data_IF_275501556386
#
_entry.id   IF_275501556386
#
_cell.length_a   1.000
_cell.length_b   1.000
_cell.length_c   1.000
_cell.angle_alpha   90.00
_cell.angle_beta   90.00
_cell.angle_gamma   90.00
#
_symmetry.space_group_name_H-M   'P 1'
#
loop_
_entity.id
_entity.type
_entity.pdbx_description
1 polymer ?
#
# COMPACT_ATOMS: atom_id res chain seq x y z
N UNK A 1 48.72 10.67 19.52
CA UNK A 1 48.29 10.02 18.37
C UNK A 1 46.53 10.10 18.18
N UNK A 2 46.43 11.09 17.32
CA UNK A 2 45.37 11.31 16.54
C UNK A 2 44.23 10.60 15.81
N UNK A 3 43.20 9.83 16.81
CA UNK A 3 42.48 9.52 15.72
C UNK A 3 41.72 10.10 15.01
N UNK A 4 41.80 10.27 13.44
CA UNK A 4 40.96 10.69 12.70
C UNK A 4 39.48 9.90 12.40
N UNK A 5 38.60 10.32 12.73
CA UNK A 5 37.36 9.48 13.05
C UNK A 5 36.95 9.05 11.62
N UNK A 6 36.60 7.77 11.70
CA UNK A 6 36.14 7.16 10.07
C UNK A 6 34.83 7.95 10.31
N UNK A 7 34.76 8.39 9.23
CA UNK A 7 33.26 8.60 8.80
C UNK A 7 32.37 7.80 8.05
N UNK A 8 32.04 6.97 8.32
CA UNK A 8 31.00 5.60 7.55
C UNK A 8 29.82 6.05 7.06
N UNK A 9 29.78 6.61 6.15
CA UNK A 9 28.41 6.88 4.83
C UNK A 9 28.03 5.66 4.65
N UNK A 10 26.88 5.42 5.51
CA UNK A 10 25.74 4.30 5.44
C UNK A 10 25.12 5.33 4.38
N UNK A 11 24.71 4.78 3.44
CA UNK A 11 23.41 5.09 2.63
C UNK A 11 22.57 4.43 3.10
N UNK A 12 21.46 4.82 3.99
CA UNK A 12 20.30 4.16 4.78
C UNK A 12 19.25 4.64 4.21
N UNK A 13 18.50 3.63 2.83
CA UNK A 13 17.24 3.87 2.61
C UNK A 13 16.39 3.55 3.40
N UNK A 14 15.59 4.48 3.93
CA UNK A 14 14.06 4.85 4.62
C UNK A 14 13.09 4.30 3.63
N UNK A 15 12.73 3.26 3.46
CA UNK A 15 11.34 3.16 2.49
C UNK A 15 10.31 3.67 3.24
N UNK A 16 9.40 3.90 3.21
CA UNK A 16 7.97 4.23 3.62
C UNK A 16 6.89 2.73 3.21
N UNK A 17 6.95 1.94 3.85
CA UNK A 17 5.83 0.54 3.52
C UNK A 17 4.71 1.15 2.75
N UNK A 18 4.13 -0.08 2.32
CA UNK A 18 2.79 0.57 1.34
C UNK A 18 1.75 0.44 1.96
N UNK A 19 1.24 1.10 1.30
CA UNK A 19 -0.29 1.01 2.54
C UNK A 19 -1.16 0.35 2.08
N UNK A 20 -1.05 -1.17 1.80
CA UNK A 20 -1.90 -2.31 1.66
C UNK A 20 -3.04 -2.55 2.06
N UNK A 21 -3.41 -2.04 2.90
CA UNK A 21 -4.39 -2.78 4.09
C UNK A 21 -4.98 -1.78 3.67
N UNK A 22 -5.01 -0.36 3.32
CA UNK A 22 -5.88 1.24 3.22
C UNK A 22 -6.57 0.96 1.81
N UNK A 23 -5.69 0.20 1.05
CA UNK A 23 -6.60 0.32 -0.42
C UNK A 23 -6.92 -1.07 -0.45
N UNK A 24 -7.05 -2.31 0.40
CA UNK A 24 -7.86 -3.33 0.29
C UNK A 24 -8.99 -2.85 1.82
N UNK A 25 -9.23 -2.39 1.75
CA UNK A 25 -10.52 -1.91 2.91
C UNK A 25 -11.11 -1.07 1.79
N UNK A 26 -10.09 0.08 1.20
CA UNK A 26 -11.89 0.88 0.72
C UNK A 26 -12.05 0.46 -1.04
N UNK A 27 -11.42 -0.70 -1.42
CA UNK A 27 -11.83 -1.73 -2.59
C UNK A 27 -12.90 -2.66 -1.85
N UNK A 28 -12.65 -3.18 -1.29
CA UNK A 28 -13.77 -3.74 -0.72
C UNK A 28 -14.60 -3.44 -0.03
N UNK A 29 -14.91 -2.02 0.55
CA UNK A 29 -15.91 -1.37 1.15
C UNK A 29 -16.81 -0.85 -0.47
N UNK A 30 -15.82 -0.38 -1.51
CA UNK A 30 -16.27 0.22 -3.04
C UNK A 30 -17.36 -0.89 -3.88
N UNK A 31 -16.43 -2.21 -3.41
CA UNK A 31 -17.46 -3.39 -4.12
C UNK A 31 -18.46 -4.00 -3.95
N UNK A 32 -18.70 -3.76 -2.35
CA UNK A 32 -19.73 -3.95 -1.31
C UNK A 32 -21.05 -2.66 -1.94
N UNK A 33 -20.49 -1.63 -2.07
CA UNK A 33 -21.38 -0.75 -2.69
C UNK A 33 -22.01 -0.87 -3.76
N UNK A 34 -21.43 -0.97 -4.45
CA UNK A 34 -21.21 -1.64 -5.96
C UNK A 34 -22.74 -2.85 -6.49
N UNK A 35 -21.85 -4.01 -5.01
CA UNK A 35 -22.95 -4.77 -5.07
C UNK A 35 -23.95 -5.08 -4.44
N UNK A 36 -24.39 -3.99 -3.30
CA UNK A 36 -25.86 -3.16 -3.21
C UNK A 36 -26.36 -2.30 -4.28
N UNK A 37 -25.97 -1.45 -4.97
CA UNK A 37 -26.70 -0.91 -5.87
C UNK A 37 -26.42 -1.89 -7.32
N UNK A 38 -26.71 -3.16 -7.26
CA UNK A 38 -27.01 -3.82 -8.82
C UNK A 38 -28.29 -5.08 -7.67
N UNK A 39 -27.96 -5.10 -6.57
CA UNK A 39 -28.72 -5.77 -5.53
C UNK A 39 -29.81 -5.13 -5.74
N UNK A 40 -30.15 -3.85 -5.89
CA UNK A 40 -31.55 -3.40 -5.66
C UNK A 40 -32.68 -3.94 -6.76
N UNK A 41 -32.13 -4.18 -7.77
CA UNK A 41 -32.56 -5.03 -8.74
C UNK A 41 -33.01 -6.35 -8.71
N UNK A 42 -32.14 -6.91 -8.38
CA UNK A 42 -31.95 -8.16 -7.98
C UNK A 42 -31.74 -8.71 -6.50
N UNK A 43 -32.66 -8.73 -5.53
CA UNK A 43 -32.79 -8.95 -3.85
C UNK A 43 -31.91 -10.73 -3.99
N UNK A 44 -32.82 -12.11 -5.05
CA UNK A 44 -32.51 -13.04 -4.46
C UNK A 44 -31.06 -13.05 -4.65
N UNK A 45 -29.85 -12.45 -5.06
CA UNK A 45 -28.74 -12.44 -5.38
C UNK A 45 -27.41 -11.86 -4.42
N UNK A 46 -27.99 -10.75 -3.95
CA UNK A 46 -27.57 -9.70 -3.41
C UNK A 46 -26.66 -10.27 -2.03
N UNK A 47 -26.77 -11.54 -1.66
CA UNK A 47 -26.16 -11.73 -0.95
C UNK A 47 -24.51 -12.35 -1.63
N UNK A 48 -24.49 -12.79 -2.68
CA UNK A 48 -23.68 -13.41 -3.56
C UNK A 48 -22.92 -12.31 -3.94
N UNK A 49 -23.91 -11.31 -4.56
CA UNK A 49 -22.80 -10.06 -5.05
C UNK A 49 -21.84 -9.61 -4.02
N UNK A 50 -22.32 -9.26 -2.82
CA UNK A 50 -21.96 -8.86 -1.72
C UNK A 50 -20.73 -9.10 -1.60
N UNK A 51 -20.51 -10.79 -1.22
CA UNK A 51 -19.41 -11.86 -1.06
C UNK A 51 -18.55 -11.46 -2.42
N UNK A 52 -18.88 -11.85 -3.63
CA UNK A 52 -18.04 -11.74 -4.78
C UNK A 52 -17.36 -10.02 -5.09
N UNK A 53 -18.08 -9.09 -4.72
CA UNK A 53 -18.21 -7.71 -5.24
C UNK A 53 -16.84 -7.58 -4.01
N UNK A 54 -17.17 -7.76 -2.59
CA UNK A 54 -15.99 -7.33 -1.78
C UNK A 54 -15.23 -7.86 -2.09
N UNK A 55 -14.62 -9.19 -2.40
CA UNK A 55 -13.47 -10.02 -2.79
C UNK A 55 -13.04 -9.06 -3.36
N UNK A 56 -13.43 -9.48 -5.11
CA UNK A 56 -13.19 -8.27 -6.19
C UNK A 56 -12.73 -6.79 -5.88
N UNK A 57 -13.22 -6.10 -5.20
CA UNK A 57 -13.10 -4.86 -4.82
C UNK A 57 -12.01 -4.64 -4.08
N UNK A 58 -12.24 -5.77 -2.80
CA UNK A 58 -10.66 -5.51 -2.10
C UNK A 58 -9.42 -6.12 -3.29
N UNK A 59 -9.11 -6.84 -4.01
CA UNK A 59 -8.53 -7.68 -4.70
C UNK A 59 -7.65 -6.57 -5.80
N UNK A 60 -8.60 -5.28 -6.62
CA UNK A 60 -8.69 -4.48 -6.96
C UNK A 60 -7.89 -3.27 -6.22
N UNK A 61 -8.28 -3.44 -4.99
CA UNK A 61 -7.61 -2.50 -4.38
C UNK A 61 -6.11 -2.64 -4.12
N UNK A 62 -5.48 -3.93 -3.59
CA UNK A 62 -4.47 -4.62 -3.34
C UNK A 62 -3.85 -4.01 -4.68
N UNK A 63 -4.40 -4.31 -5.88
CA UNK A 63 -3.69 -4.19 -7.31
C UNK A 63 -2.97 -3.13 -7.44
N UNK A 64 -4.11 -1.95 -7.19
CA UNK A 64 -3.82 -0.46 -6.71
C UNK A 64 -2.81 -0.12 -5.87
N UNK A 65 -2.51 -0.84 -4.86
CA UNK A 65 -1.19 -0.11 -4.03
C UNK A 65 -0.09 -1.21 -4.35
N UNK A 66 -0.56 -2.13 -5.09
CA UNK A 66 1.47 -2.80 -6.02
C UNK A 66 1.52 -1.49 -6.94
N UNK A 67 0.77 -0.92 -7.74
CA UNK A 67 1.16 -0.13 -8.93
C UNK A 67 1.22 1.08 -8.13
N UNK A 68 0.57 1.88 -7.35
CA UNK A 68 0.99 3.08 -6.65
C UNK A 68 2.48 2.65 -5.84
N UNK A 69 3.02 1.39 -5.30
CA UNK A 69 3.89 1.11 -4.83
C UNK A 69 5.57 1.14 -5.92
N UNK A 70 4.98 0.60 -6.91
CA UNK A 70 5.96 0.55 -8.23
C UNK A 70 6.25 2.06 -8.43
N UNK A 71 5.09 2.89 -8.76
CA UNK A 71 5.38 4.18 -9.04
C UNK A 71 6.31 4.67 -7.57
N UNK A 72 5.96 5.01 -6.82
CA UNK A 72 6.46 5.33 -5.54
C UNK A 72 8.08 5.18 -5.07
N UNK A 73 8.33 3.66 -5.56
CA UNK A 73 9.52 3.38 -5.68
C UNK A 73 10.53 4.14 -6.28
N UNK A 74 9.98 4.72 -7.52
CA UNK A 74 11.21 5.31 -8.39
C UNK A 74 11.60 6.55 -7.35
N UNK A 75 10.75 7.28 -6.72
CA UNK A 75 10.99 8.26 -5.78
C UNK A 75 11.45 8.45 -4.36
N UNK A 76 11.90 7.56 -3.81
CA UNK A 76 12.66 7.31 -2.44
C UNK A 76 14.01 8.53 -2.78
N UNK A 77 13.83 9.16 -2.34
CA UNK A 77 15.35 10.22 -1.70
C UNK A 77 16.02 9.33 -0.80
N UNK A 78 17.33 9.17 -1.09
CA UNK A 78 18.47 8.45 -0.69
C UNK A 78 19.00 9.55 0.05
N UNK A 79 19.11 9.29 1.43
CA UNK A 79 19.44 10.10 2.88
C UNK A 79 21.00 9.57 3.46
N UNK A 80 21.72 10.48 3.43
CA UNK A 80 23.21 9.84 3.45
C UNK A 80 23.11 10.00 5.30
N UNK A 81 23.01 9.02 6.21
CA UNK A 81 23.49 8.80 7.51
C UNK A 81 24.80 9.21 7.23
N UNK A 82 24.95 10.34 8.21
CA UNK A 82 26.23 10.34 9.04
C UNK A 82 26.67 9.72 10.47
N UNK A 83 26.76 8.49 10.43
CA UNK A 83 27.21 8.42 11.79
C UNK A 83 28.31 8.97 12.33
N UNK A 84 28.13 9.65 13.22
CA UNK A 84 29.27 9.71 14.13
C UNK A 84 29.88 8.97 14.97
N UNK A 85 30.12 8.56 15.54
CA UNK A 85 31.08 7.26 15.94
C UNK A 85 31.93 8.09 17.23
N UNK A 86 31.58 7.87 18.31
CA UNK A 86 32.18 8.47 19.51
C UNK A 86 33.28 7.51 20.18
#
# INVERSE_FOLDING_TARGET
MSQTPIVSNAEVNIRRAPKYLHFALTGFVFGILVALVFGLSSPAIVGLLIVFGGIAGGGTGIILALVFDAIYRSRGKKLMATKVNE
#
